data_IF_211677594505
#
_entry.id   IF_211677594505
#
_cell.length_a   1.000
_cell.length_b   1.000
_cell.length_c   1.000
_cell.angle_alpha   90.00
_cell.angle_beta   90.00
_cell.angle_gamma   90.00
#
_symmetry.space_group_name_H-M   'P 1'
#
loop_
_entity.id
_entity.type
_entity.pdbx_description
1 polymer ?
#
# COMPACT_ATOMS: atom_id res chain seq x y z
N UNK A 1 -14.90 -5.42 -51.05
CA UNK A 1 -13.71 -5.78 -49.81
C UNK A 1 -14.43 -5.20 -48.26
N UNK A 2 -14.90 -6.03 -47.56
CA UNK A 2 -15.91 -5.21 -46.41
C UNK A 2 -14.97 -5.42 -45.03
N UNK A 3 -14.25 -4.51 -44.41
CA UNK A 3 -14.10 -4.41 -43.14
C UNK A 3 -13.84 -5.36 -41.92
N UNK A 4 -12.53 -5.44 -41.54
CA UNK A 4 -11.87 -6.14 -40.58
C UNK A 4 -12.69 -5.39 -39.38
N UNK A 5 -14.39 -5.94 -38.53
CA UNK A 5 -14.50 -5.13 -38.01
C UNK A 5 -15.22 -5.65 -36.46
N UNK A 6 -14.49 -7.17 -36.49
CA UNK A 6 -14.82 -8.32 -35.75
C UNK A 6 -13.97 -8.02 -34.33
N UNK A 7 -13.27 -7.23 -34.02
CA UNK A 7 -12.41 -7.28 -33.19
C UNK A 7 -12.14 -5.90 -32.17
N UNK A 8 -13.39 -4.78 -32.30
CA UNK A 8 -13.48 -3.81 -31.88
C UNK A 8 -14.14 -3.66 -30.51
N UNK A 9 -14.30 -4.76 -30.30
CA UNK A 9 -15.57 -5.30 -28.93
C UNK A 9 -15.38 -6.05 -27.89
N UNK A 10 -13.87 -7.29 -27.85
CA UNK A 10 -13.71 -7.84 -27.03
C UNK A 10 -13.66 -7.33 -26.07
N UNK A 11 -14.19 -8.36 -24.97
CA UNK A 11 -13.86 -7.84 -23.62
C UNK A 11 -12.83 -8.50 -23.33
N UNK A 12 -11.58 -7.21 -22.91
CA UNK A 12 -10.24 -7.87 -22.46
C UNK A 12 -10.67 -7.85 -21.08
N UNK A 13 -10.27 -8.94 -20.18
CA UNK A 13 -10.09 -8.75 -18.57
C UNK A 13 -9.19 -8.47 -18.38
N UNK A 14 -8.91 -7.09 -17.61
CA UNK A 14 -7.63 -6.51 -17.10
C UNK A 14 -7.23 -7.48 -15.95
N UNK A 15 -7.47 -8.84 -15.74
CA UNK A 15 -7.33 -9.97 -14.65
C UNK A 15 -6.34 -9.30 -13.93
N UNK A 16 -6.16 -9.65 -12.68
CA UNK A 16 -5.06 -9.63 -11.80
C UNK A 16 -3.49 -9.87 -12.51
N UNK A 17 -2.48 -9.35 -12.30
CA UNK A 17 -1.62 -9.65 -12.82
C UNK A 17 -1.00 -11.47 -12.25
N UNK A 18 -1.14 -12.29 -13.18
CA UNK A 18 -0.75 -13.68 -12.79
C UNK A 18 0.54 -13.65 -12.43
N UNK A 19 0.55 -14.10 -10.72
CA UNK A 19 2.38 -14.02 -10.47
C UNK A 19 2.77 -15.39 -10.15
N UNK A 20 3.67 -15.76 -10.31
CA UNK A 20 4.22 -17.54 -10.41
C UNK A 20 4.11 -17.80 -8.90
N UNK A 21 3.94 -16.81 -7.79
CA UNK A 21 3.93 -16.90 -6.56
C UNK A 21 2.51 -16.56 -5.85
N UNK A 22 2.96 -16.83 -4.03
CA UNK A 22 1.91 -15.95 -3.78
C UNK A 22 1.06 -14.82 -3.92
N UNK A 23 -0.30 -14.23 -4.11
CA UNK A 23 -0.24 -13.43 -4.37
C UNK A 23 -0.78 -12.10 -3.68
N UNK A 24 -0.89 -10.84 -3.29
CA UNK A 24 -0.95 -9.66 -2.86
C UNK A 24 -1.70 -9.77 -1.39
N UNK A 25 -0.65 -9.86 -0.08
CA UNK A 25 -1.19 -9.66 1.25
C UNK A 25 -2.15 -8.96 1.53
N UNK A 26 -3.33 -9.59 1.50
CA UNK A 26 -4.53 -9.13 2.29
C UNK A 26 -4.52 -9.08 4.05
N UNK A 27 -5.24 -8.65 4.63
CA UNK A 27 -5.08 -8.74 6.28
C UNK A 27 -6.30 -9.97 6.33
N UNK A 28 -7.25 -10.19 5.34
CA UNK A 28 -8.01 -11.66 5.26
C UNK A 28 -7.02 -13.00 5.03
N UNK A 29 -5.80 -12.97 4.89
CA UNK A 29 -4.80 -13.95 4.82
C UNK A 29 -3.57 -13.92 5.74
N UNK A 30 -3.70 -13.32 6.63
CA UNK A 30 -2.64 -13.23 7.78
C UNK A 30 -3.16 -14.22 8.72
N UNK A 31 -2.14 -15.52 9.62
CA UNK A 31 -2.25 -16.38 10.10
C UNK A 31 -2.64 -15.83 11.48
N UNK A 32 -3.07 -14.67 11.76
CA UNK A 32 -3.48 -14.32 13.43
C UNK A 32 -4.13 -12.65 12.99
N UNK A 33 -5.48 -12.94 13.52
CA UNK A 33 -6.45 -12.03 13.26
C UNK A 33 -6.39 -10.88 13.99
N UNK A 34 -6.34 -9.71 13.80
CA UNK A 34 -6.20 -8.51 14.46
C UNK A 34 -5.95 -7.55 13.38
N UNK A 35 -5.28 -6.15 13.59
CA UNK A 35 -4.60 -5.39 12.72
C UNK A 35 -2.99 -5.29 13.22
N UNK A 36 -2.30 -5.92 12.69
CA UNK A 36 -0.96 -6.04 12.41
C UNK A 36 -0.64 -4.28 12.08
N UNK A 37 -0.29 -4.23 13.56
CA UNK A 37 0.31 -2.68 13.34
C UNK A 37 1.16 -2.39 12.09
N UNK A 38 1.03 -1.15 11.63
CA UNK A 38 2.88 -1.53 10.58
C UNK A 38 3.77 -1.29 10.94
N UNK A 39 3.92 -1.32 12.09
CA UNK A 39 5.15 -0.87 13.29
C UNK A 39 5.39 -2.18 13.86
N UNK A 40 4.87 -3.36 13.77
CA UNK A 40 4.92 -4.78 14.17
C UNK A 40 4.61 -4.39 15.66
N UNK A 41 5.69 -4.80 16.54
CA UNK A 41 5.45 -5.35 17.92
C UNK A 41 5.50 -3.63 18.38
N UNK A 42 5.83 -2.40 17.72
CA UNK A 42 6.09 -1.40 18.52
C UNK A 42 4.58 -0.36 19.19
N UNK A 43 4.62 -0.50 20.43
CA UNK A 43 3.81 0.03 21.01
C UNK A 43 3.90 1.43 21.50
N UNK A 44 2.76 2.42 21.28
CA UNK A 44 2.51 3.54 21.08
C UNK A 44 1.73 4.13 22.55
N UNK A 45 2.03 5.37 23.31
CA UNK A 45 3.04 6.08 22.63
C UNK A 45 4.68 5.89 22.59
N UNK A 46 5.17 6.73 22.01
CA UNK A 46 6.73 6.43 22.21
C UNK A 46 7.11 7.74 23.30
N UNK A 47 8.13 7.48 24.05
CA UNK A 47 8.57 8.56 24.84
C UNK A 47 9.01 9.46 23.96
N UNK A 48 9.12 10.92 24.22
CA UNK A 48 9.47 11.99 23.56
C UNK A 48 10.76 12.05 22.97
N UNK A 49 11.60 11.73 23.20
CA UNK A 49 13.39 11.63 23.50
C UNK A 49 13.61 10.40 21.90
N UNK A 50 12.69 9.73 21.87
CA UNK A 50 12.91 8.63 20.64
C UNK A 50 12.17 9.11 19.16
N UNK A 51 11.15 10.64 20.06
CA UNK A 51 10.51 10.64 18.36
C UNK A 51 11.24 11.33 17.60
N UNK A 52 11.87 11.33 16.14
CA UNK A 52 12.38 11.80 15.26
C UNK A 52 11.57 13.40 14.48
N UNK A 53 10.55 13.56 15.84
CA UNK A 53 10.17 14.95 15.45
C UNK A 53 11.02 16.40 16.00
N UNK A 54 11.12 17.30 15.47
CA UNK A 54 11.92 18.28 15.70
C UNK A 54 10.65 19.40 15.77
N UNK A 55 11.29 20.43 16.64
CA UNK A 55 10.06 21.53 17.07
C UNK A 55 10.44 22.31 15.99
N UNK A 56 9.70 23.26 15.31
CA UNK A 56 10.76 24.16 14.16
C UNK A 56 10.77 25.77 14.92
N UNK A 57 11.81 26.09 14.92
CA UNK A 57 11.99 27.53 15.63
C UNK A 57 12.79 28.34 14.33
N UNK A 58 11.32 29.54 14.25
CA UNK A 58 11.70 30.79 13.68
C UNK A 58 12.71 31.60 14.08
N UNK A 59 14.00 31.97 13.58
CA UNK A 59 15.34 32.44 13.45
C UNK A 59 14.80 33.84 12.90
N UNK A 60 13.92 35.30 13.55
CA UNK A 60 13.83 36.47 13.18
C UNK A 60 15.40 36.96 12.59
N UNK A 61 15.01 37.54 11.30
CA UNK A 61 16.54 38.47 10.98
C UNK A 61 16.66 39.55 11.83
N UNK A 62 18.03 39.34 12.07
CA UNK A 62 18.67 40.82 12.96
C UNK A 62 19.25 41.85 11.86
#
# INVERSE_FOLDING_TARGET
>A
MAGNLDNKNRYVDNGWPKTDGEPAVSELRTDRTGALSPFGDLVFPLPSEELPYLHPVTVVNR
#
